data_IF_012245167866
#
_entry.id   IF_012245167866
#
_cell.length_a   1.000
_cell.length_b   1.000
_cell.length_c   1.000
_cell.angle_alpha   90.00
_cell.angle_beta   90.00
_cell.angle_gamma   90.00
#
_symmetry.space_group_name_H-M   'P 1'
#
loop_
_entity.id
_entity.type
_entity.pdbx_description
1 polymer ?
#
# COMPACT_ATOMS: atom_id res chain seq x y z
N UNK A 1 -55.08 37.38 -29.35
CA UNK A 1 -54.11 37.20 -29.49
C UNK A 1 -53.65 35.97 -28.49
N UNK A 2 -53.27 35.24 -28.87
CA UNK A 2 -52.60 33.72 -28.92
C UNK A 2 -51.78 33.46 -28.38
N UNK A 3 -50.24 33.80 -27.79
CA UNK A 3 -48.69 32.76 -28.04
C UNK A 3 -48.93 31.81 -27.33
N UNK A 4 -48.54 31.44 -28.29
CA UNK A 4 -48.40 29.54 -28.02
C UNK A 4 -46.74 29.31 -27.68
N UNK A 5 -46.01 29.11 -27.19
CA UNK A 5 -44.69 28.47 -26.35
C UNK A 5 -44.47 26.80 -27.10
N UNK A 6 -43.03 26.73 -27.69
CA UNK A 6 -42.56 25.59 -28.19
C UNK A 6 -42.10 24.75 -27.02
N UNK A 7 -42.47 23.74 -26.59
CA UNK A 7 -42.25 22.78 -25.77
C UNK A 7 -40.97 22.12 -26.54
N UNK A 8 -39.66 22.19 -25.87
CA UNK A 8 -38.62 21.70 -25.85
C UNK A 8 -38.32 20.48 -25.48
N UNK A 9 -38.38 19.62 -26.52
CA UNK A 9 -37.82 18.06 -26.21
C UNK A 9 -36.20 17.48 -25.93
N UNK A 10 -35.80 17.96 -24.75
CA UNK A 10 -34.76 17.27 -24.82
C UNK A 10 -34.25 15.93 -24.59
N UNK A 11 -33.83 15.56 -25.60
CA UNK A 11 -33.58 13.99 -26.93
C UNK A 11 -32.37 13.04 -25.51
N UNK A 12 -32.49 12.66 -24.34
CA UNK A 12 -31.86 11.57 -23.64
C UNK A 12 -30.90 10.72 -24.60
N UNK A 13 -30.04 10.89 -24.85
CA UNK A 13 -28.72 10.01 -25.48
C UNK A 13 -28.43 8.84 -24.32
N UNK A 14 -29.29 8.03 -24.11
CA UNK A 14 -28.62 6.30 -23.65
C UNK A 14 -27.30 6.10 -24.14
N UNK A 15 -26.38 6.40 -23.27
CA UNK A 15 -24.77 5.66 -23.77
C UNK A 15 -24.99 4.54 -23.18
N UNK A 16 -25.26 3.29 -24.29
CA UNK A 16 -24.78 1.91 -24.27
C UNK A 16 -23.45 1.91 -23.32
N UNK A 17 -23.74 1.54 -22.60
CA UNK A 17 -22.27 1.19 -21.44
C UNK A 17 -21.76 -0.33 -22.08
N UNK A 18 -21.43 -0.72 -22.92
CA UNK A 18 -19.92 -1.67 -23.68
C UNK A 18 -19.94 -2.37 -22.67
N UNK A 19 -20.48 -3.71 -22.25
CA UNK A 19 -19.65 -4.21 -21.15
C UNK A 19 -18.48 -4.92 -21.51
N UNK A 20 -17.41 -4.89 -21.40
CA UNK A 20 -16.02 -5.51 -21.49
C UNK A 20 -16.71 -6.85 -21.12
N UNK A 21 -16.48 -7.37 -22.69
CA UNK A 21 -16.46 -8.83 -22.17
C UNK A 21 -15.08 -9.49 -22.33
N UNK A 22 -14.73 -9.87 -21.39
CA UNK A 22 -13.16 -9.92 -21.26
C UNK A 22 -13.44 -11.81 -21.95
N UNK A 23 -12.56 -11.78 -22.89
CA UNK A 23 -12.33 -12.84 -23.85
C UNK A 23 -11.40 -13.74 -22.69
N UNK A 24 -11.78 -15.02 -23.02
CA UNK A 24 -11.33 -15.71 -22.28
C UNK A 24 -9.85 -16.36 -22.55
N UNK A 25 -9.03 -16.23 -21.84
CA UNK A 25 -7.58 -16.83 -21.94
C UNK A 25 -7.96 -18.15 -22.74
N UNK A 26 -7.22 -18.57 -23.73
CA UNK A 26 -7.29 -19.60 -23.95
C UNK A 26 -5.59 -20.08 -23.43
N UNK A 27 -6.39 -21.16 -22.46
CA UNK A 27 -5.36 -22.32 -21.83
C UNK A 27 -4.35 -22.51 -21.86
N UNK A 28 -3.16 -22.05 -22.32
CA UNK A 28 -1.56 -22.33 -22.81
C UNK A 28 -1.28 -23.62 -21.78
N UNK A 29 -0.22 -24.47 -22.17
CA UNK A 29 0.32 -24.86 -21.60
C UNK A 29 1.54 -24.21 -20.89
N UNK A 30 1.80 -24.86 -20.30
CA UNK A 30 3.01 -23.77 -19.29
C UNK A 30 4.57 -24.55 -19.93
N UNK A 31 5.40 -23.29 -20.51
CA UNK A 31 7.17 -24.09 -20.34
C UNK A 31 7.44 -22.99 -19.65
N UNK A 32 9.01 -23.98 -19.37
CA UNK A 32 9.25 -23.28 -18.64
C UNK A 32 11.01 -23.31 -19.14
N UNK A 33 11.76 -22.41 -18.33
CA UNK A 33 13.19 -22.54 -19.21
C UNK A 33 14.19 -23.41 -18.73
N UNK A 34 14.75 -23.95 -19.49
CA UNK A 34 15.71 -25.16 -19.09
C UNK A 34 16.80 -24.80 -18.29
N UNK A 35 17.10 -23.66 -17.76
CA UNK A 35 17.85 -23.01 -16.76
C UNK A 35 17.89 -22.59 -15.78
N UNK A 36 16.20 -23.61 -15.41
CA UNK A 36 15.73 -23.35 -13.83
C UNK A 36 15.79 -24.67 -12.83
N UNK A 37 16.33 -24.18 -12.06
CA UNK A 37 16.66 -25.00 -10.90
C UNK A 37 15.70 -25.19 -9.66
N UNK A 38 14.77 -25.88 -9.43
CA UNK A 38 13.69 -26.14 -8.02
C UNK A 38 14.47 -26.20 -7.13
N UNK A 39 14.98 -26.03 -5.96
CA UNK A 39 15.21 -26.63 -4.88
C UNK A 39 14.02 -26.65 -3.48
N UNK A 40 14.58 -27.74 -3.06
CA UNK A 40 13.44 -28.26 -1.74
C UNK A 40 13.81 -27.38 -0.64
N UNK A 41 14.13 -26.61 -0.57
CA UNK A 41 15.48 -25.69 0.53
C UNK A 41 14.29 -24.40 1.19
N UNK A 42 13.85 -24.27 2.58
CA UNK A 42 13.04 -23.06 3.20
C UNK A 42 13.77 -21.84 3.62
N UNK A 43 14.08 -21.12 3.42
CA UNK A 43 14.68 -19.77 3.37
C UNK A 43 14.62 -19.34 4.92
N UNK A 44 15.52 -19.17 5.53
CA UNK A 44 15.85 -19.15 7.42
C UNK A 44 16.23 -20.05 8.03
N UNK A 45 15.52 -21.85 7.40
CA UNK A 45 15.64 -22.80 8.26
C UNK A 45 17.01 -23.59 7.02
N UNK A 46 17.23 -23.91 6.25
CA UNK A 46 17.66 -24.73 5.31
C UNK A 46 18.64 -23.81 4.59
N UNK A 47 18.75 -22.34 4.41
CA UNK A 47 19.53 -21.79 4.15
C UNK A 47 19.09 -20.16 4.26
N UNK A 48 19.88 -19.11 4.52
CA UNK A 48 20.60 -18.14 4.58
C UNK A 48 20.26 -17.48 3.64
N UNK A 49 19.53 -16.47 3.19
CA UNK A 49 19.18 -15.68 2.12
C UNK A 49 19.41 -14.29 3.02
N UNK A 50 20.28 -14.23 1.28
CA UNK A 50 20.93 -12.21 1.60
C UNK A 50 21.03 -11.79 0.44
N UNK A 51 21.27 -10.39 0.05
CA UNK A 51 20.83 -9.58 -0.82
C UNK A 51 21.55 -9.93 -2.39
N UNK A 52 23.18 -10.75 -2.13
CA UNK A 52 23.78 -11.10 -3.19
C UNK A 52 24.21 -12.40 -2.92
N UNK A 53 24.05 -13.22 -2.33
CA UNK A 53 24.25 -14.23 -1.72
C UNK A 53 23.14 -15.67 -1.19
N UNK A 54 23.26 -16.86 -1.73
CA UNK A 54 22.61 -17.85 -1.09
C UNK A 54 23.53 -18.67 -0.28
N UNK A 55 23.43 -18.83 1.07
CA UNK A 55 24.75 -19.62 1.88
C UNK A 55 23.74 -20.65 2.10
N UNK A 56 24.22 -21.95 2.05
CA UNK A 56 23.78 -23.17 1.95
C UNK A 56 24.75 -24.31 3.49
N UNK A 57 24.32 -24.79 4.48
CA UNK A 57 24.73 -25.43 4.96
C UNK A 57 25.02 -26.31 4.80
N UNK A 58 26.13 -27.42 4.21
CA UNK A 58 26.29 -28.75 3.89
C UNK A 58 25.57 -29.03 2.85
N UNK A 59 25.61 -28.56 1.40
CA UNK A 59 24.46 -28.82 -0.03
C UNK A 59 25.31 -29.68 -1.28
N UNK A 60 25.97 -30.48 -0.76
CA UNK A 60 27.14 -30.87 -1.58
C UNK A 60 26.09 -31.21 -2.75
N UNK A 61 25.44 -31.29 -3.78
CA UNK A 61 24.11 -31.60 -4.40
C UNK A 61 23.90 -30.37 -5.36
N UNK A 62 24.95 -29.22 -4.68
CA UNK A 62 24.66 -27.86 -4.92
C UNK A 62 26.11 -27.38 -6.11
N UNK A 63 27.02 -28.67 -5.56
CA UNK A 63 28.17 -28.04 -5.83
C UNK A 63 28.39 -27.78 -7.77
N UNK A 64 27.70 -28.39 -8.20
CA UNK A 64 27.53 -28.49 -9.69
C UNK A 64 26.52 -27.41 -10.56
N UNK A 65 26.32 -26.23 -9.35
CA UNK A 65 25.22 -25.60 -10.34
C UNK A 65 25.69 -24.43 -11.21
N UNK A 66 25.72 -24.52 -12.18
CA UNK A 66 26.22 -23.87 -13.36
C UNK A 66 25.82 -22.19 -12.99
N UNK A 67 26.39 -21.33 -13.34
CA UNK A 67 26.43 -19.73 -13.77
C UNK A 67 25.25 -19.60 -14.63
N UNK A 68 24.44 -18.42 -14.20
CA UNK A 68 23.63 -18.25 -14.71
C UNK A 68 21.87 -19.09 -15.06
N UNK A 69 22.00 -19.80 -13.88
CA UNK A 69 20.86 -21.16 -13.83
C UNK A 69 20.20 -19.86 -12.70
N UNK A 70 18.77 -20.21 -12.71
CA UNK A 70 17.85 -19.25 -12.15
C UNK A 70 17.21 -20.26 -10.94
N UNK A 71 17.90 -20.20 -9.50
CA UNK A 71 17.29 -21.35 -8.37
C UNK A 71 15.93 -20.51 -7.42
N UNK A 72 15.18 -21.47 -8.01
CA UNK A 72 13.69 -21.05 -6.98
C UNK A 72 13.78 -21.95 -5.99
N UNK A 73 12.61 -21.28 -5.11
CA UNK A 73 12.68 -22.21 -4.08
C UNK A 73 10.99 -21.59 -3.66
N UNK A 74 9.95 -22.51 -3.75
CA UNK A 74 8.52 -22.68 -3.24
C UNK A 74 8.60 -22.89 -1.45
N UNK A 75 9.24 -23.04 -0.46
CA UNK A 75 9.35 -23.14 0.84
C UNK A 75 9.08 -22.05 1.91
N UNK A 76 8.09 -21.52 2.64
CA UNK A 76 8.53 -20.67 3.55
C UNK A 76 8.06 -19.47 2.59
N UNK A 77 8.90 -18.42 2.65
CA UNK A 77 8.87 -17.25 1.88
C UNK A 77 9.16 -17.17 0.19
N UNK A 78 9.65 -18.20 -0.09
CA UNK A 78 10.39 -18.42 -1.16
C UNK A 78 11.94 -17.82 -1.71
N UNK A 79 12.26 -17.99 -3.02
CA UNK A 79 13.58 -16.76 -3.05
C UNK A 79 13.31 -17.54 -4.98
N UNK A 80 13.68 -16.58 -5.84
CA UNK A 80 14.17 -16.31 -7.47
C UNK A 80 15.36 -15.79 -7.51
N UNK A 81 16.85 -16.58 -7.56
CA UNK A 81 17.63 -15.84 -7.85
C UNK A 81 18.33 -16.52 -9.05
N UNK A 82 19.65 -15.73 -9.54
CA UNK A 82 20.06 -16.02 -10.82
C UNK A 82 21.30 -16.14 -10.13
N UNK A 83 21.67 -17.36 -10.35
CA UNK A 83 23.40 -18.03 -10.03
C UNK A 83 24.58 -17.27 -10.84
N UNK A 84 25.49 -16.23 -9.85
CA UNK A 84 26.71 -15.69 -10.99
C UNK A 84 28.12 -16.66 -10.30
N UNK A 85 28.18 -17.52 -9.26
CA UNK A 85 28.99 -18.03 -8.86
C UNK A 85 29.15 -19.20 -7.67
N UNK A 86 29.57 -20.41 -7.69
CA UNK A 86 29.71 -21.22 -6.39
C UNK A 86 30.75 -21.67 -6.08
N UNK A 87 30.46 -21.24 -4.51
CA UNK A 87 32.05 -21.94 -3.93
C UNK A 87 31.46 -22.33 -2.93
N UNK A 88 32.60 -23.13 -2.78
CA UNK A 88 32.71 -23.47 -0.99
C UNK A 88 33.55 -23.60 0.27
N UNK A 89 33.25 -23.22 1.15
CA UNK A 89 33.68 -22.07 2.06
C UNK A 89 33.36 -22.83 3.30
N UNK A 90 34.49 -23.43 3.91
CA UNK A 90 34.81 -24.42 5.34
C UNK A 90 33.38 -25.55 4.65
N UNK A 91 32.24 -25.34 5.58
CA UNK A 91 31.37 -26.59 5.43
C UNK A 91 29.83 -25.90 4.68
N UNK A 92 29.67 -24.95 4.43
CA UNK A 92 28.78 -24.08 3.49
C UNK A 92 29.26 -24.01 1.98
N UNK A 93 27.99 -24.23 1.23
CA UNK A 93 27.94 -23.78 0.26
C UNK A 93 27.63 -22.36 -0.19
N UNK A 94 28.74 -21.81 -0.69
CA UNK A 94 27.75 -20.12 -0.91
C UNK A 94 27.63 -19.84 -2.32
N UNK A 95 26.74 -19.52 -2.77
CA UNK A 95 25.62 -19.17 -4.16
C UNK A 95 25.83 -17.73 -4.06
N UNK A 96 26.87 -17.16 -4.83
CA UNK A 96 26.97 -15.62 -5.35
C UNK A 96 25.99 -15.60 -6.42
N UNK A 97 24.58 -14.60 -6.23
CA UNK A 97 23.21 -14.13 -6.80
C UNK A 97 23.25 -13.19 -7.13
N UNK A 98 22.72 -12.97 -8.24
CA UNK A 98 21.70 -11.51 -8.34
C UNK A 98 19.87 -11.87 -8.39
N UNK A 99 19.22 -10.74 -8.21
CA UNK A 99 17.79 -11.12 -8.72
C UNK A 99 17.58 -11.50 -9.94
N UNK A 100 16.12 -12.62 -10.22
CA UNK A 100 15.93 -13.31 -11.13
C UNK A 100 14.60 -12.69 -11.29
N UNK A 101 14.09 -12.09 -12.63
CA UNK A 101 13.10 -12.32 -12.82
C UNK A 101 12.31 -13.41 -13.34
N UNK A 102 10.68 -13.41 -13.16
CA UNK A 102 9.81 -14.44 -13.00
C UNK A 102 9.74 -15.13 -14.85
N UNK A 103 9.91 -14.24 -15.74
CA UNK A 103 10.53 -13.95 -17.24
C UNK A 103 11.43 -14.70 -17.38
N UNK A 104 12.52 -15.38 -16.55
CA UNK A 104 13.96 -15.81 -16.95
C UNK A 104 13.25 -17.37 -16.47
N UNK A 105 12.50 -17.81 -15.87
CA UNK A 105 11.99 -18.70 -15.24
C UNK A 105 11.20 -19.43 -15.87
N UNK A 106 10.07 -19.12 -16.60
CA UNK A 106 8.97 -19.07 -17.07
C UNK A 106 8.35 -18.15 -18.86
N UNK A 107 8.54 -19.14 -19.58
CA UNK A 107 8.24 -18.33 -20.83
C UNK A 107 7.10 -18.44 -21.89
N UNK A 108 6.15 -19.37 -20.77
CA UNK A 108 4.71 -19.59 -21.18
C UNK A 108 4.11 -19.65 -19.88
N UNK A 109 3.37 -18.73 -19.09
CA UNK A 109 2.56 -19.20 -18.38
C UNK A 109 1.39 -18.24 -17.99
N UNK A 110 0.43 -18.50 -16.69
CA UNK A 110 -0.72 -17.89 -16.64
C UNK A 110 -1.05 -18.20 -15.41
N UNK A 111 -1.62 -17.36 -14.42
CA UNK A 111 -2.01 -17.00 -12.89
C UNK A 111 -2.83 -16.06 -12.99
N UNK A 112 -4.27 -16.95 -12.82
CA UNK A 112 -5.41 -15.78 -12.42
C UNK A 112 -6.08 -16.13 -10.99
N UNK A 113 -6.11 -15.08 -9.78
CA UNK A 113 -6.65 -15.76 -8.47
C UNK A 113 -7.61 -14.45 -8.39
N UNK A 114 -8.56 -14.55 -7.97
CA UNK A 114 -9.12 -13.72 -6.75
C UNK A 114 -9.41 -14.44 -5.47
N UNK A 115 -8.32 -13.16 -4.73
CA UNK A 115 -8.06 -13.52 -2.96
C UNK A 115 -9.20 -12.64 -2.41
N UNK A 116 -9.87 -13.39 -1.41
CA UNK A 116 -10.37 -12.66 0.35
C UNK A 116 -9.20 -12.57 0.84
N UNK A 117 -9.26 -11.00 1.04
CA UNK A 117 -7.54 -10.79 1.91
C UNK A 117 -8.37 -10.99 3.91
N UNK A 118 -9.67 -11.51 3.73
CA UNK A 118 -10.11 -11.29 4.92
C UNK A 118 -10.73 -12.71 5.10
N UNK A 119 -9.63 -13.96 6.09
CA UNK A 119 -10.54 -15.00 6.14
C UNK A 119 -11.30 -14.48 7.42
N UNK A 120 -12.27 -15.16 7.19
CA UNK A 120 -13.36 -15.55 8.11
C UNK A 120 -12.64 -16.30 9.68
N UNK A 121 -12.32 -16.07 10.41
CA UNK A 121 -10.90 -16.41 11.17
C UNK A 121 -11.47 -18.23 12.27
N UNK A 122 -10.88 -18.81 11.68
CA UNK A 122 -11.10 -20.31 12.40
C UNK A 122 -10.20 -20.33 13.38
N UNK A 123 -10.97 -20.46 14.60
CA UNK A 123 -9.71 -20.68 15.51
C UNK A 123 -10.45 -20.03 17.31
N UNK A 124 -10.02 -20.72 18.36
CA UNK A 124 -10.30 -20.43 19.55
C UNK A 124 -10.52 -19.20 20.12
N UNK A 125 -9.98 -18.13 19.21
CA UNK A 125 -10.12 -16.51 19.29
C UNK A 125 -11.32 -15.64 18.70
N UNK A 126 -11.65 -16.30 17.70
CA UNK A 126 -12.77 -16.11 17.17
C UNK A 126 -13.82 -15.60 18.03
N UNK A 127 -14.64 -15.72 18.77
CA UNK A 127 -15.36 -15.50 19.89
C UNK A 127 -14.94 -13.95 20.32
N UNK A 128 -14.02 -13.20 20.75
CA UNK A 128 -13.82 -12.26 20.81
C UNK A 128 -13.84 -10.80 20.46
N UNK A 129 -14.37 -11.10 18.89
CA UNK A 129 -14.66 -9.58 18.22
C UNK A 129 -16.42 -10.05 17.34
N UNK A 130 -17.02 -9.84 18.88
CA UNK A 130 -18.59 -10.10 18.39
C UNK A 130 -19.05 -9.53 17.51
N UNK A 131 -19.23 -9.88 16.43
CA UNK A 131 -19.85 -9.93 14.67
C UNK A 131 -20.06 -11.27 14.11
N UNK A 132 -21.49 -11.96 14.00
CA UNK A 132 -21.67 -13.05 13.52
C UNK A 132 -21.08 -13.05 12.02
N UNK A 133 -20.14 -13.63 11.40
CA UNK A 133 -20.04 -14.02 10.07
C UNK A 133 -20.44 -13.40 9.28
N UNK A 134 -19.54 -12.09 9.15
CA UNK A 134 -19.51 -11.05 8.05
C UNK A 134 -17.94 -10.95 7.41
N UNK A 135 -17.34 -11.72 6.43
CA UNK A 135 -16.26 -11.71 5.66
C UNK A 135 -15.73 -9.86 5.63
N UNK A 136 -14.75 -9.59 6.11
CA UNK A 136 -14.28 -8.52 6.73
C UNK A 136 -13.32 -7.75 7.24
N UNK A 137 -12.71 -6.84 7.59
CA UNK A 137 -12.45 -6.74 8.93
C UNK A 137 -12.65 -5.00 9.49
N UNK A 138 -13.33 -5.16 10.65
CA UNK A 138 -13.47 -3.90 11.55
C UNK A 138 -12.94 -3.48 12.75
N UNK A 139 -12.28 -2.43 12.72
CA UNK A 139 -11.15 -2.11 13.66
C UNK A 139 -11.79 -0.41 14.58
N UNK A 140 -11.86 -0.66 15.80
CA UNK A 140 -12.02 0.52 16.33
C UNK A 140 -10.61 0.86 16.54
N UNK A 141 -10.79 2.62 16.48
CA UNK A 141 -9.66 3.46 16.29
C UNK A 141 -9.51 4.33 17.49
N UNK A 142 -10.46 4.20 18.28
CA UNK A 142 -10.76 5.45 19.76
C UNK A 142 -9.44 5.07 20.34
N UNK A 143 -9.06 6.39 20.94
CA UNK A 143 -8.15 6.58 21.93
C UNK A 143 -6.98 6.13 21.55
N UNK A 144 -6.48 6.80 20.39
CA UNK A 144 -5.16 6.48 19.89
C UNK A 144 -4.88 8.17 20.00
N UNK A 145 -3.75 7.71 20.30
CA UNK A 145 -2.69 8.83 20.26
C UNK A 145 -1.46 9.19 19.43
N UNK A 146 -1.86 9.75 18.17
CA UNK A 146 -1.06 10.01 17.29
C UNK A 146 0.14 10.26 17.16
N UNK A 147 0.22 11.52 17.56
CA UNK A 147 1.55 12.17 18.25
C UNK A 147 1.34 13.07 19.63
N UNK A 148 2.07 12.91 20.00
CA UNK A 148 2.05 14.09 22.03
C UNK A 148 3.17 14.34 22.05
N UNK A 149 4.09 15.59 21.82
CA UNK A 149 4.93 16.12 22.44
C UNK A 149 5.22 17.32 22.55
N UNK A 150 4.44 17.59 23.36
CA UNK A 150 3.71 18.85 24.25
C UNK A 150 3.01 20.43 23.03
N UNK A 151 3.95 20.83 22.07
CA UNK A 151 3.98 21.18 20.74
C UNK A 151 2.66 21.27 20.33
N UNK A 152 2.59 19.77 20.33
CA UNK A 152 1.80 18.99 19.10
C UNK A 152 0.76 17.80 19.96
N UNK A 153 -0.07 17.79 19.96
CA UNK A 153 -0.98 16.74 20.39
C UNK A 153 -2.05 16.29 19.45
N UNK A 154 -2.46 15.00 18.80
CA UNK A 154 -3.06 14.56 17.89
C UNK A 154 -3.85 13.36 18.31
N UNK A 155 -5.40 13.36 18.62
CA UNK A 155 -5.93 12.01 19.15
C UNK A 155 -7.03 11.89 18.43
N UNK A 156 -7.26 10.51 18.54
CA UNK A 156 -8.28 9.98 18.06
C UNK A 156 -9.55 9.31 18.49
N UNK A 157 -10.64 10.57 19.43
CA UNK A 157 -10.93 10.38 20.04
C UNK A 157 -12.21 9.05 20.14
N UNK A 158 -12.65 8.83 18.82
CA UNK A 158 -13.27 8.03 18.24
C UNK A 158 -13.07 7.69 16.98
N UNK A 159 -13.08 6.30 16.51
CA UNK A 159 -13.26 6.08 14.84
C UNK A 159 -12.91 4.97 14.61
N UNK A 160 -13.85 4.06 13.87
CA UNK A 160 -14.14 3.09 13.12
C UNK A 160 -13.37 3.07 11.75
N UNK A 161 -12.79 1.95 11.46
CA UNK A 161 -12.60 1.51 10.45
C UNK A 161 -13.36 -0.19 9.65
N UNK A 162 -13.57 0.11 8.60
CA UNK A 162 -14.41 -1.31 7.86
C UNK A 162 -13.83 -1.87 6.37
N UNK A 163 -13.05 -2.33 6.22
CA UNK A 163 -13.15 -2.60 4.79
C UNK A 163 -12.78 -4.42 4.42
N UNK A 164 -13.86 -4.73 2.99
CA UNK A 164 -13.79 -6.14 2.48
C UNK A 164 -13.14 -5.91 1.37
N UNK A 165 -11.54 -5.93 1.15
CA UNK A 165 -10.74 -6.07 -0.32
C UNK A 165 -11.11 -7.59 -0.64
N UNK A 166 -11.52 -7.76 -1.86
CA UNK A 166 -11.36 -8.60 -2.83
C UNK A 166 -10.27 -8.27 -3.32
N UNK A 167 -9.37 -9.28 -3.67
CA UNK A 167 -7.98 -8.46 -4.82
C UNK A 167 -8.19 -9.60 -5.75
N UNK A 168 -8.04 -9.02 -7.28
CA UNK A 168 -7.93 -9.65 -8.35
C UNK A 168 -6.71 -9.53 -9.07
N UNK A 169 -5.54 -10.83 -8.54
CA UNK A 169 -4.12 -11.19 -9.33
C UNK A 169 -4.21 -11.60 -10.81
N UNK A 170 -4.02 -11.24 -11.49
CA UNK A 170 -3.48 -11.98 -13.08
C UNK A 170 -2.09 -11.69 -13.29
N UNK A 171 -1.68 -12.99 -13.90
CA UNK A 171 -0.01 -12.36 -14.76
C UNK A 171 -0.37 -13.74 -15.98
N UNK A 172 0.16 -12.92 -17.16
CA UNK A 172 0.50 -13.61 -18.06
C UNK A 172 1.68 -13.60 -19.02
N UNK A 173 2.36 -14.39 -18.68
CA UNK A 173 3.89 -14.49 -19.44
C UNK A 173 3.72 -14.89 -20.69
N UNK A 174 4.62 -15.11 -22.35
CA UNK A 174 4.58 -15.38 -23.39
C UNK A 174 5.73 -15.10 -23.59
N UNK A 175 6.24 -16.15 -24.66
CA UNK A 175 7.87 -16.06 -25.02
C UNK A 175 8.80 -15.18 -24.13
N UNK A 176 8.70 -15.27 -22.45
CA UNK A 176 9.65 -14.85 -21.82
C UNK A 176 9.64 -13.43 -21.48
N UNK A 177 7.90 -13.05 -21.93
CA UNK A 177 7.89 -11.45 -21.36
C UNK A 177 6.87 -11.45 -21.02
N UNK A 178 6.55 -10.36 -20.15
CA UNK A 178 5.25 -9.93 -19.62
C UNK A 178 4.26 -9.38 -20.54
N UNK A 179 3.46 -10.25 -20.56
CA UNK A 179 1.87 -9.49 -21.58
C UNK A 179 1.12 -9.07 -20.92
N UNK A 180 0.63 -9.70 -19.89
CA UNK A 180 -0.74 -8.87 -18.98
C UNK A 180 -0.26 -8.88 -17.33
N UNK A 181 -0.47 -7.69 -16.88
CA UNK A 181 -0.28 -8.02 -15.41
C UNK A 181 -1.52 -7.29 -14.64
N UNK A 182 -2.34 -7.62 -13.70
CA UNK A 182 -3.28 -6.94 -12.99
C UNK A 182 -3.23 -7.52 -11.79
N UNK A 183 -3.32 -5.96 -10.86
CA UNK A 183 -3.78 -5.72 -9.42
C UNK A 183 -4.65 -5.14 -9.19
N UNK A 184 -6.02 -5.47 -8.82
CA UNK A 184 -7.00 -4.65 -8.69
C UNK A 184 -7.38 -5.03 -7.19
N UNK A 185 -7.51 -4.52 -6.12
CA UNK A 185 -8.25 -4.65 -4.75
C UNK A 185 -9.66 -4.11 -5.74
N UNK A 186 -10.62 -4.59 -5.05
CA UNK A 186 -12.00 -4.04 -5.22
C UNK A 186 -12.70 -4.47 -3.51
N UNK A 187 -13.58 -3.31 -2.96
CA UNK A 187 -14.36 -3.99 -2.00
C UNK A 187 -15.22 -2.28 -1.55
N UNK A 188 -16.29 -2.81 -0.55
CA UNK A 188 -16.64 -1.82 0.04
C UNK A 188 -16.23 -1.04 1.41
N UNK A 189 -16.08 0.15 1.54
CA UNK A 189 -15.07 0.71 2.78
C UNK A 189 -16.30 1.60 3.62
N UNK A 190 -16.42 1.41 4.96
CA UNK A 190 -17.30 2.37 5.44
C UNK A 190 -16.01 2.55 6.50
N UNK A 191 -15.85 3.94 6.97
CA UNK A 191 -14.98 5.02 7.53
C UNK A 191 -15.72 5.63 8.69
N UNK A 192 -15.34 6.06 10.21
CA UNK A 192 -15.66 6.98 10.52
C UNK A 192 -14.37 7.21 11.37
N UNK A 193 -14.33 9.07 11.78
CA UNK A 193 -13.00 9.47 12.63
C UNK A 193 -13.32 10.66 12.59
N UNK A 194 -13.10 10.91 14.04
CA UNK A 194 -13.12 12.05 15.02
C UNK A 194 -12.01 12.51 15.45
N UNK A 195 -11.49 13.50 15.21
CA UNK A 195 -9.96 13.86 15.56
C UNK A 195 -9.73 14.71 16.57
N UNK A 196 -8.76 14.91 17.42
CA UNK A 196 -8.81 16.37 18.35
C UNK A 196 -7.66 16.55 18.41
N UNK A 197 -7.22 17.83 17.81
CA UNK A 197 -5.82 18.29 17.82
C UNK A 197 -5.77 19.55 18.12
N UNK A 198 -4.41 19.29 19.82
CA UNK A 198 -4.02 20.29 20.26
C UNK A 198 -2.34 20.91 19.74
N UNK A 199 -2.30 22.50 19.47
CA UNK A 199 -1.33 22.97 19.28
C UNK A 199 -1.05 24.26 20.30
N UNK A 200 0.37 24.25 20.63
CA UNK A 200 1.15 25.41 21.59
C UNK A 200 1.68 25.76 20.89
N UNK A 201 2.21 25.32 19.86
CA UNK A 201 3.55 26.58 19.99
C UNK A 201 3.16 27.56 18.09
N UNK A 202 3.71 28.37 18.06
CA UNK A 202 3.73 29.05 16.78
C UNK A 202 3.76 28.50 15.14
N UNK A 203 4.55 27.35 15.56
CA UNK A 203 4.78 26.45 14.08
C UNK A 203 4.04 25.24 14.37
N UNK A 204 3.61 24.59 14.26
CA UNK A 204 3.70 22.75 13.70
C UNK A 204 4.18 22.68 12.20
N UNK A 205 4.51 21.94 11.80
CA UNK A 205 4.44 21.04 10.37
C UNK A 205 5.08 19.72 10.80
N UNK A 206 4.06 18.92 10.35
CA UNK A 206 4.68 17.24 10.22
C UNK A 206 3.79 16.27 9.80
N UNK A 207 4.63 15.18 9.57
CA UNK A 207 3.49 13.73 9.53
C UNK A 207 4.06 12.60 10.62
N UNK A 208 2.85 12.60 11.04
CA UNK A 208 2.85 11.17 11.60
C UNK A 208 2.35 10.39 11.68
N UNK A 209 2.54 9.08 11.85
CA UNK A 209 1.73 7.80 11.86
C UNK A 209 1.99 7.04 12.68
N UNK A 210 0.97 5.91 12.92
CA UNK A 210 1.14 4.58 14.18
C UNK A 210 0.38 3.40 13.41
N UNK A 211 1.18 2.98 13.14
CA UNK A 211 0.93 1.37 12.15
C UNK A 211 -0.48 0.83 13.91
N UNK A 212 -1.37 0.25 13.65
CA UNK A 212 -2.72 -0.12 14.17
C UNK A 212 -2.54 -2.02 14.03
N UNK A 213 -2.59 -2.19 13.03
CA UNK A 213 -2.49 -3.71 12.58
C UNK A 213 -1.64 -4.19 11.25
N UNK A 214 -1.53 -5.49 11.29
CA UNK A 214 -1.04 -6.33 9.91
C UNK A 214 -1.01 -7.38 10.10
N UNK A 215 -1.70 -8.09 8.98
CA UNK A 215 -1.58 -9.54 8.40
C UNK A 215 -0.77 -9.85 7.34
N UNK A 216 -0.81 -11.06 7.24
CA UNK A 216 -0.48 -11.77 5.71
C UNK A 216 -0.70 -12.70 5.60
N UNK A 217 -1.05 -13.44 4.15
CA UNK A 217 -1.90 -14.66 3.34
C UNK A 217 -0.45 -15.03 2.32
N UNK A 218 0.05 -16.05 2.47
CA UNK A 218 0.76 -16.89 1.59
C UNK A 218 -0.23 -18.03 0.68
N UNK A 219 0.43 -17.80 -0.40
CA UNK A 219 -0.26 -18.80 -1.62
C UNK A 219 1.24 -19.09 -2.46
N UNK A 220 0.97 -19.88 -2.91
CA UNK A 220 1.86 -21.01 -3.36
C UNK A 220 1.02 -21.29 -5.02
N UNK A 221 1.27 -21.01 -6.32
CA UNK A 221 0.70 -21.63 -7.25
C UNK A 221 2.02 -22.06 -8.09
N UNK A 222 1.61 -23.38 -9.04
CA UNK A 222 2.45 -24.42 -9.79
C UNK A 222 2.44 -23.30 -11.36
N UNK A 223 3.36 -22.71 -11.60
CA UNK A 223 3.55 -22.95 -13.26
C UNK A 223 4.11 -23.90 -14.22
N UNK A 224 3.86 -24.60 -14.76
CA UNK A 224 4.64 -26.31 -14.69
C UNK A 224 5.70 -26.33 -13.43
N UNK A 225 6.48 -26.72 -13.17
CA UNK A 225 6.82 -26.91 -12.34
C UNK A 225 7.68 -25.83 -11.27
N UNK A 226 8.00 -24.98 -11.83
CA UNK A 226 8.34 -23.64 -11.11
C UNK A 226 7.00 -23.07 -9.94
N UNK A 227 7.57 -23.69 -9.03
CA UNK A 227 6.47 -22.46 -7.64
C UNK A 227 6.67 -21.20 -7.34
N UNK A 228 5.41 -20.40 -8.26
CA UNK A 228 5.76 -18.91 -7.66
C UNK A 228 4.84 -18.80 -6.40
N UNK A 229 5.70 -18.12 -5.91
CA UNK A 229 4.83 -17.61 -4.19
C UNK A 229 4.49 -16.27 -4.14
N UNK A 230 3.52 -15.90 -3.86
CA UNK A 230 2.61 -14.70 -3.29
C UNK A 230 2.56 -14.79 -1.83
N UNK A 231 2.92 -13.34 -1.93
CA UNK A 231 2.68 -13.17 0.08
C UNK A 231 1.91 -11.41 0.03
N UNK A 232 0.79 -11.91 -0.02
CA UNK A 232 -0.01 -10.61 0.18
C UNK A 232 -0.24 -10.11 1.69
N UNK A 233 0.26 -9.02 1.78
CA UNK A 233 0.15 -8.10 2.75
C UNK A 233 -0.80 -7.17 3.31
N UNK A 234 -1.58 -7.02 4.61
CA UNK A 234 -2.67 -5.89 4.51
C UNK A 234 -2.07 -5.26 5.97
N UNK A 235 -1.52 -4.36 5.47
CA UNK A 235 -1.21 -3.55 6.80
C UNK A 235 -2.40 -2.29 7.01
N UNK A 236 -2.51 -1.61 8.29
CA UNK A 236 -3.12 -0.70 8.39
C UNK A 236 -2.96 0.17 9.29
N UNK A 237 -2.90 1.69 9.33
CA UNK A 237 -2.83 2.03 9.90
C UNK A 237 -3.52 4.22 10.36
N UNK A 238 -3.31 4.72 10.70
CA UNK A 238 -3.57 5.84 11.34
C UNK A 238 -2.62 7.09 10.94
N UNK A 239 -2.51 8.12 10.81
CA UNK A 239 -1.59 9.37 10.39
C UNK A 239 -2.25 10.58 10.72
N UNK A 240 -1.85 11.63 10.61
CA UNK A 240 -1.90 12.40 10.51
C UNK A 240 -0.95 13.89 9.95
N UNK A 241 -1.17 14.41 8.87
CA UNK A 241 -0.76 15.11 8.44
C UNK A 241 -0.83 16.64 9.12
N UNK A 242 -0.02 17.42 9.78
CA UNK A 242 -0.45 19.36 10.23
C UNK A 242 0.47 20.17 9.21
N UNK A 243 0.15 21.28 9.01
CA UNK A 243 0.95 22.67 9.00
C UNK A 243 -0.37 23.58 9.44
N UNK A 244 0.79 24.38 10.59
CA UNK A 244 0.08 25.22 11.34
C UNK A 244 0.92 26.21 11.96
N UNK A 245 0.63 27.16 12.29
CA UNK A 245 1.34 28.46 12.44
C UNK A 245 0.24 29.05 13.17
N UNK A 246 0.24 29.05 14.62
CA UNK A 246 -0.44 29.59 15.96
C UNK A 246 -0.49 28.68 16.67
N UNK A 247 -1.16 29.19 17.80
CA UNK A 247 -2.17 27.94 18.66
C UNK A 247 -3.54 27.91 18.50
N UNK A 248 -3.59 26.31 18.14
CA UNK A 248 -5.30 26.23 18.30
C UNK A 248 -5.43 24.85 18.75
N UNK A 249 -6.64 25.03 18.96
CA UNK A 249 -7.28 24.02 19.47
C UNK A 249 -8.78 23.53 18.85
N UNK A 250 -8.37 21.96 17.72
CA UNK A 250 -9.82 22.00 17.26
C UNK A 250 -9.95 20.35 17.35
N UNK A 251 -11.92 20.15 17.19
CA UNK A 251 -11.96 19.19 17.19
C UNK A 251 -12.86 19.17 15.87
N UNK A 252 -12.99 18.11 15.19
CA UNK A 252 -13.10 17.69 13.76
C UNK A 252 -13.49 16.37 13.47
N UNK A 253 -14.63 15.62 12.44
CA UNK A 253 -14.52 14.37 12.08
C UNK A 253 -15.94 14.36 10.39
N UNK A 254 -15.55 12.33 10.42
CA UNK A 254 -16.88 12.55 9.20
C UNK A 254 -17.13 10.85 9.12
N UNK A 255 -18.52 10.88 8.73
CA UNK A 255 -18.03 9.76 7.97
C UNK A 255 -18.56 9.66 6.36
N UNK A 256 -17.69 8.25 6.05
CA UNK A 256 -17.76 7.98 4.83
C UNK A 256 -17.56 6.60 4.41
N UNK A 257 -19.16 6.29 3.40
CA UNK A 257 -18.95 5.30 2.80
C UNK A 257 -18.70 5.08 1.17
N UNK A 258 -17.98 3.98 1.11
CA UNK A 258 -17.45 4.22 -0.40
C UNK A 258 -17.36 2.40 -1.23
N UNK A 259 -17.50 2.40 -1.89
CA UNK A 259 -17.74 1.12 -3.30
C UNK A 259 -16.34 1.86 -3.83
N UNK A 260 -15.14 0.76 -3.70
CA UNK A 260 -13.73 1.14 -4.32
C UNK A 260 -12.88 0.75 -5.28
N UNK A 261 -13.07 0.46 -6.35
CA UNK A 261 -11.71 -0.76 -7.57
C UNK A 261 -10.85 0.22 -7.39
N UNK A 262 -9.63 -0.10 -7.25
CA UNK A 262 -8.27 0.25 -7.14
C UNK A 262 -7.20 -0.21 -7.49
N UNK A 263 -6.25 0.20 -8.58
CA UNK A 263 -5.15 -0.59 -8.85
C UNK A 263 -4.46 -0.37 -10.13
N UNK A 264 -3.80 -1.01 -10.72
CA UNK A 264 -3.27 -1.25 -12.01
C UNK A 264 -3.17 -2.47 -12.94
N UNK A 265 -3.46 -1.81 -14.32
CA UNK A 265 -3.38 -3.05 -14.83
C UNK A 265 -1.85 -2.65 -16.39
N UNK A 266 -1.29 -3.65 -16.40
CA UNK A 266 -0.44 -3.91 -17.85
C UNK A 266 -1.44 -4.49 -18.83
N UNK A 267 -1.00 -3.93 -20.03
CA UNK A 267 -1.74 -4.48 -20.83
C UNK A 267 -0.94 -3.59 -22.35
N UNK A 268 -0.27 -4.42 -23.44
CA UNK A 268 0.08 -3.58 -24.49
C UNK A 268 1.54 -3.06 -24.50
N UNK A 269 1.78 -3.54 -23.36
CA UNK A 269 3.55 -2.54 -23.05
C UNK A 269 3.35 -1.28 -22.49
N UNK A 270 2.29 -1.05 -21.24
CA UNK A 270 1.63 0.23 -21.01
C UNK A 270 0.82 0.08 -19.67
N UNK A 271 1.43 0.65 -18.56
CA UNK A 271 0.41 0.62 -18.24
C UNK A 271 -0.91 1.69 -17.55
N UNK A 272 -1.82 1.23 -16.83
CA UNK A 272 -3.31 1.76 -16.63
C UNK A 272 -3.50 1.58 -15.22
N UNK A 273 -3.85 2.57 -14.96
CA UNK A 273 -4.74 2.78 -13.33
C UNK A 273 -5.97 2.68 -13.55
N UNK A 274 -6.16 1.81 -12.54
CA UNK A 274 -7.72 1.75 -12.63
C UNK A 274 -8.31 2.23 -11.06
N UNK A 275 -8.86 3.19 -11.33
CA UNK A 275 -9.72 3.87 -10.23
C UNK A 275 -10.93 4.27 -9.88
N UNK A 276 -11.82 3.00 -9.91
CA UNK A 276 -13.63 3.43 -9.80
C UNK A 276 -14.14 3.35 -8.27
N UNK A 277 -14.81 4.26 -8.71
CA UNK A 277 -15.07 4.86 -6.75
C UNK A 277 -16.75 5.40 -7.22
N UNK A 278 -17.43 4.82 -5.86
CA UNK A 278 -18.52 5.59 -5.47
C UNK A 278 -18.53 5.93 -3.68
N UNK A 279 -18.93 7.41 -3.81
CA UNK A 279 -18.40 8.03 -2.48
C UNK A 279 -19.50 8.43 -1.73
N UNK A 280 -20.02 8.01 -0.32
CA UNK A 280 -21.01 9.08 -0.36
C UNK A 280 -19.82 9.39 1.28
N UNK A 281 -20.09 10.80 1.59
CA UNK A 281 -19.32 11.39 3.03
C UNK A 281 -20.85 12.21 3.63
N UNK A 282 -20.19 12.46 4.93
CA UNK A 282 -21.52 13.08 5.50
C UNK A 282 -20.05 13.71 6.97
N UNK A 283 -19.80 15.02 6.33
CA UNK A 283 -19.12 16.06 7.31
C UNK A 283 -19.67 16.05 8.85
N UNK A 284 -18.63 16.02 9.73
CA UNK A 284 -19.23 16.77 10.97
C UNK A 284 -18.63 18.21 11.39
N UNK A 285 -19.68 18.66 12.30
CA UNK A 285 -19.45 19.94 12.70
C UNK A 285 -17.60 20.09 12.84
N UNK A 286 -17.15 21.45 12.60
CA UNK A 286 -15.97 21.79 13.18
C UNK A 286 -16.17 22.52 14.21
N UNK A 287 -15.30 22.38 14.89
CA UNK A 287 -15.03 23.21 16.28
C UNK A 287 -13.29 23.27 16.69
N UNK A 288 -13.24 24.66 16.55
CA UNK A 288 -11.99 25.68 16.26
C UNK A 288 -11.73 26.74 17.05
N UNK A 289 -11.13 26.70 18.05
CA UNK A 289 -10.63 27.70 18.97
C UNK A 289 -8.99 28.13 18.77
N UNK A 290 -9.02 29.06 18.74
CA UNK A 290 -7.72 30.29 18.26
C UNK A 290 -7.55 31.02 17.14
N UNK A 291 -6.11 31.61 16.82
CA UNK A 291 -5.82 33.09 15.77
C UNK A 291 -5.12 32.08 14.53
N UNK A 292 -4.42 30.74 15.30
CA UNK A 292 -3.55 30.47 13.74
C UNK A 292 -4.09 30.35 12.56
N UNK A 293 -3.35 30.34 11.56
CA UNK A 293 -3.34 29.19 10.42
C UNK A 293 -3.19 27.44 10.49
N UNK A 294 -4.43 27.02 9.99
CA UNK A 294 -4.28 25.44 10.13
C UNK A 294 -4.93 24.65 9.32
N UNK A 295 -4.22 23.85 8.95
CA UNK A 295 -4.19 22.37 7.48
C UNK A 295 -4.25 21.40 7.85
N UNK A 296 -4.70 20.83 8.66
CA UNK A 296 -4.58 19.16 8.84
C UNK A 296 -5.38 17.78 8.22
N UNK A 297 -5.01 17.17 8.12
CA UNK A 297 -5.73 16.12 7.70
C UNK A 297 -5.10 14.90 8.11
N UNK A 298 -6.01 14.57 9.42
CA UNK A 298 -6.41 12.85 9.77
C UNK A 298 -6.75 12.02 9.08
N UNK A 299 -5.80 11.13 8.64
CA UNK A 299 -6.43 9.82 7.82
C UNK A 299 -6.11 8.44 8.37
N UNK A 300 -6.78 7.69 7.98
CA UNK A 300 -6.67 6.03 8.32
C UNK A 300 -6.27 5.50 6.92
N UNK A 301 -4.94 4.61 6.95
CA UNK A 301 -4.47 3.63 5.29
C UNK A 301 -4.99 2.45 5.65
N UNK A 302 -5.05 1.90 4.57
CA UNK A 302 -5.24 0.35 4.31
C UNK A 302 -4.33 0.48 3.39
N UNK A 303 -3.52 -0.41 3.44
CA UNK A 303 -2.43 -0.74 2.53
C UNK A 303 -2.15 -2.15 2.36
N UNK A 304 -2.54 -2.45 0.86
CA UNK A 304 -2.53 -4.22 0.34
C UNK A 304 -0.82 -3.72 -0.63
N UNK A 305 -0.10 -4.89 -0.03
CA UNK A 305 1.28 -5.49 -0.56
C UNK A 305 1.17 -6.42 -1.00
N UNK A 306 1.57 -6.69 -2.59
CA UNK A 306 2.03 -7.94 -3.30
C UNK A 306 3.24 -7.89 -3.31
N UNK A 307 4.20 -9.34 -2.23
CA UNK A 307 5.39 -9.95 -2.87
C UNK A 307 5.13 -10.74 -3.13
N UNK A 308 6.65 -11.07 -4.39
CA UNK A 308 6.63 -12.33 -5.33
C UNK A 308 7.72 -12.76 -4.70
N UNK A 309 8.03 -13.86 -4.31
CA UNK A 309 9.09 -14.81 -3.66
C UNK A 309 9.58 -13.85 -2.07
N UNK A 310 10.89 -13.36 -2.19
CA UNK A 310 11.11 -12.28 -1.40
C UNK A 310 11.48 -10.76 -1.82
N UNK A 311 11.22 -10.98 -2.84
CA UNK A 311 10.82 -9.50 -3.66
C UNK A 311 9.69 -8.56 -3.47
N UNK A 312 10.28 -7.24 -3.14
CA UNK A 312 8.64 -6.25 -2.77
C UNK A 312 8.47 -5.95 -4.10
N UNK A 313 6.91 -6.32 -4.33
CA UNK A 313 6.57 -6.02 -5.61
C UNK A 313 5.27 -4.68 -5.58
N UNK A 314 3.59 -4.45 -6.17
CA UNK A 314 3.22 -3.24 -5.93
C UNK A 314 2.55 -3.61 -4.77
N UNK A 315 2.04 -2.00 -4.37
CA UNK A 315 1.50 -1.87 -3.14
C UNK A 315 0.11 -0.80 -3.61
N UNK A 316 -0.77 -1.41 -3.19
CA UNK A 316 -2.63 0.05 -3.39
C UNK A 316 -2.49 0.45 -1.89
N UNK A 317 -2.65 1.54 -1.92
CA UNK A 317 -2.78 2.61 -0.70
C UNK A 317 -4.15 3.22 -0.90
N UNK A 318 -5.37 2.77 0.28
CA UNK A 318 -6.59 3.64 0.22
C UNK A 318 -6.30 3.90 1.74
N UNK A 319 -6.58 5.70 1.35
CA UNK A 319 -6.75 6.71 2.31
C UNK A 319 -8.17 7.31 2.47
N UNK A 320 -9.05 6.67 3.60
CA UNK A 320 -10.26 7.81 4.22
C UNK A 320 -9.31 8.72 5.20
N UNK A 321 -9.85 9.93 4.86
CA UNK A 321 -9.42 11.32 5.52
C UNK A 321 -10.42 12.25 6.26
N UNK A 322 -10.43 13.08 7.19
CA UNK A 322 -10.89 13.78 7.75
C UNK A 322 -9.91 14.98 7.99
N UNK A 323 -10.09 16.44 6.93
CA UNK A 323 -9.32 17.28 7.54
C UNK A 323 -9.77 18.82 7.63
N UNK A 324 -8.85 20.19 8.04
CA UNK A 324 -9.35 20.85 8.16
C UNK A 324 -8.71 22.03 6.99
N UNK A 325 -9.20 22.61 5.85
CA UNK A 325 -8.34 23.36 4.96
C UNK A 325 -8.60 24.91 5.60
N UNK A 326 -7.49 25.92 5.30
CA UNK A 326 -7.51 27.13 5.85
C UNK A 326 -7.71 27.74 4.18
N UNK A 327 -8.28 28.52 4.35
CA UNK A 327 -8.71 29.25 2.64
C UNK A 327 -7.94 30.88 2.84
N UNK A 328 -7.42 31.02 2.54
CA UNK A 328 -6.77 32.90 2.36
C UNK A 328 -7.71 33.26 0.49
N UNK A 329 -8.10 34.03 1.31
CA UNK A 329 -9.37 34.87 0.02
C UNK A 329 -8.23 36.31 -0.20
N UNK A 330 -7.85 36.69 -1.35
CA UNK A 330 -7.33 38.13 -1.81
C UNK A 330 -8.76 39.09 -2.04
N UNK A 331 -9.25 39.79 -1.25
CA UNK A 331 -10.07 40.80 -1.63
C UNK A 331 -9.07 41.85 -1.81
N UNK A 332 -9.31 42.83 -2.91
CA UNK A 332 -9.05 43.79 -3.40
C UNK A 332 -6.97 43.74 -3.36
N UNK A 333 -6.39 42.89 -3.40
CA UNK A 333 -4.82 42.69 -3.19
C UNK A 333 -4.62 42.69 -1.58
N UNK A 334 -5.62 42.87 -0.65
CA UNK A 334 -5.19 42.33 0.78
C UNK A 334 -5.66 40.69 1.42
N UNK A 335 -4.63 40.20 1.73
CA UNK A 335 -4.89 39.40 2.48
C UNK A 335 -5.82 38.71 3.49
N UNK A 336 -7.36 38.38 3.04
CA UNK A 336 -8.39 38.03 4.10
C UNK A 336 -7.93 36.96 4.99
N UNK A 337 -7.70 36.56 6.10
CA UNK A 337 -7.96 35.13 6.54
C UNK A 337 -9.25 34.99 6.38
N UNK A 338 -9.76 34.27 5.96
CA UNK A 338 -11.09 33.28 5.51
C UNK A 338 -10.97 31.90 6.27
N UNK A 339 -11.98 31.60 6.87
CA UNK A 339 -12.20 30.61 7.61
C UNK A 339 -11.79 29.00 7.39
N UNK A 340 -11.92 28.10 8.32
CA UNK A 340 -11.59 26.83 8.47
C UNK A 340 -12.55 26.22 7.52
N UNK A 341 -12.35 25.09 6.85
CA UNK A 341 -13.26 24.57 6.00
C UNK A 341 -12.89 23.13 6.15
N UNK A 342 -13.63 22.71 7.09
CA UNK A 342 -13.85 20.64 7.16
C UNK A 342 -14.21 20.23 5.39
N UNK A 343 -13.30 18.96 5.62
CA UNK A 343 -13.17 18.40 4.50
C UNK A 343 -13.40 16.72 5.35
N UNK A 344 -14.02 16.02 4.41
CA UNK A 344 -13.74 14.42 4.21
C UNK A 344 -13.84 14.22 3.09
N UNK A 345 -13.00 12.55 2.93
CA UNK A 345 -12.70 12.49 1.33
C UNK A 345 -11.87 10.84 1.54
N UNK A 346 -11.76 10.37 0.49
CA UNK A 346 -10.83 9.17 0.02
C UNK A 346 -10.16 9.26 -0.91
N UNK A 347 -8.74 9.04 -0.77
CA UNK A 347 -7.87 9.03 -1.59
C UNK A 347 -7.32 7.75 -2.12
N UNK A 348 -7.12 7.32 -3.29
CA UNK A 348 -6.65 6.21 -3.85
C UNK A 348 -5.55 6.28 -4.66
N UNK A 349 -3.86 5.24 -4.22
CA UNK A 349 -2.68 5.26 -4.38
C UNK A 349 -2.15 3.66 -5.03
N UNK A 350 -1.56 3.95 -6.07
CA UNK A 350 -0.76 2.68 -6.34
C UNK A 350 0.61 2.91 -6.69
N UNK A 351 1.42 2.15 -5.97
CA UNK A 351 2.84 2.32 -6.83
C UNK A 351 2.99 0.54 -6.70
N UNK A 352 4.37 1.24 -7.89
CA UNK A 352 5.02 -0.27 -7.92
C UNK A 352 6.54 -0.18 -7.56
N UNK A 353 7.03 -0.69 -7.02
CA UNK A 353 8.72 0.13 -7.04
C UNK A 353 9.70 -1.10 -7.70
N UNK A 354 10.86 -0.62 -7.67
CA UNK A 354 11.74 -0.97 -8.67
C UNK A 354 12.32 -2.69 -7.92
N UNK A 355 12.73 -3.46 -9.15
CA UNK A 355 12.61 -4.78 -9.18
C UNK A 355 11.10 -6.05 -8.56
N UNK A 356 10.06 -5.40 -9.74
CA UNK A 356 9.05 -6.38 -9.13
C UNK A 356 9.15 -7.39 -10.55
N UNK A 357 9.54 -8.39 -9.41
CA UNK A 357 10.41 -10.17 -10.05
C UNK A 357 9.98 -10.65 -11.04
N UNK A 358 8.98 -9.83 -12.19
CA UNK A 358 8.32 -10.09 -12.84
C UNK A 358 8.96 -9.88 -14.56
N UNK A 359 9.81 -8.99 -14.27
CA UNK A 359 9.95 -7.95 -15.64
C UNK A 359 11.76 -8.14 -15.58
N UNK A 360 12.46 -8.63 -16.31
CA UNK A 360 13.52 -8.67 -16.70
C UNK A 360 14.47 -7.47 -16.87
N UNK A 361 14.04 -6.21 -16.69
CA UNK A 361 14.36 -5.23 -16.66
C UNK A 361 13.99 -4.09 -15.63
N UNK A 362 15.42 -3.26 -14.79
CA UNK A 362 15.56 -2.43 -13.89
C UNK A 362 14.04 -1.36 -14.15
N UNK A 363 13.17 -1.57 -13.77
CA UNK A 363 12.02 -0.75 -14.03
C UNK A 363 11.52 0.37 -12.82
N UNK A 364 12.03 1.84 -13.95
CA UNK A 364 12.01 2.68 -13.15
C UNK A 364 9.90 2.75 -12.49
N UNK A 365 10.24 2.74 -11.12
CA UNK A 365 8.54 2.67 -10.68
C UNK A 365 7.51 3.40 -10.92
N UNK A 366 6.20 2.84 -11.21
CA UNK A 366 5.17 3.01 -11.68
C UNK A 366 4.31 4.06 -9.85
N UNK A 367 4.29 5.10 -9.83
CA UNK A 367 3.50 5.64 -9.01
C UNK A 367 2.02 6.60 -9.76
N UNK A 368 0.87 6.23 -9.40
CA UNK A 368 -0.13 6.43 -9.75
C UNK A 368 -1.02 6.96 -8.70
N UNK A 369 -1.84 7.97 -8.76
CA UNK A 369 -3.18 8.93 -7.50
C UNK A 369 -3.94 8.49 -8.45
N UNK A 370 -4.49 7.37 -8.00
CA UNK A 370 -5.83 6.70 -8.79
C UNK A 370 -7.17 7.94 -8.41
N UNK A 371 -7.48 8.34 -7.40
CA UNK A 371 -8.28 9.43 -6.83
C UNK A 371 -7.89 10.06 -5.83
N UNK A 372 -8.91 11.47 -6.11
CA UNK A 372 -9.11 11.86 -4.45
C UNK A 372 -10.12 12.52 -4.70
N UNK A 373 -11.04 11.85 -3.79
CA UNK A 373 -12.32 12.81 -3.78
C UNK A 373 -13.16 12.67 -2.21
N UNK A 374 -13.48 14.23 -2.07
CA UNK A 374 -13.47 14.76 -0.87
C UNK A 374 -15.47 15.86 -0.78
N UNK A 375 -15.60 16.07 -0.14
CA UNK A 375 -16.61 16.87 0.20
C UNK A 375 -16.13 18.22 1.21
N UNK A 376 -16.38 19.46 0.86
CA UNK A 376 -16.32 20.43 2.09
C UNK A 376 -17.67 20.64 2.86
N UNK A 377 -17.64 20.74 3.83
CA UNK A 377 -19.05 20.70 4.48
C UNK A 377 -19.65 22.15 4.01
N UNK A 378 -21.12 21.74 3.57
CA UNK A 378 -21.86 22.33 3.01
C UNK A 378 -21.71 22.55 1.48
N UNK A 379 -20.85 22.05 0.94
CA UNK A 379 -20.25 21.86 -0.68
C UNK A 379 -21.15 20.47 -1.17
N UNK A 380 -20.89 20.38 -2.45
CA UNK A 380 -21.07 19.56 -3.20
C UNK A 380 -19.58 18.31 -3.50
N UNK A 381 -19.97 17.14 -3.61
CA UNK A 381 -18.65 16.36 -3.56
C UNK A 381 -17.74 16.89 -4.74
N UNK A 382 -16.74 17.05 -4.44
CA UNK A 382 -15.26 17.17 -5.87
C UNK A 382 -14.72 16.49 -6.03
N UNK A 383 -13.86 16.48 -7.28
CA UNK A 383 -12.70 15.57 -7.03
C UNK A 383 -11.55 16.44 -7.28
N UNK A 384 -10.29 15.61 -6.33
CA UNK A 384 -9.37 16.72 -6.01
C UNK A 384 -8.52 16.75 -7.26
N UNK A 385 -7.76 18.07 -7.78
CA UNK A 385 -6.27 17.77 -8.08
C UNK A 385 -5.49 17.50 -7.53
N UNK A 386 -5.16 16.31 -7.35
CA UNK A 386 -4.18 16.20 -6.40
C UNK A 386 -3.44 16.58 -5.70
N UNK A 387 -3.56 17.30 -4.52
CA UNK A 387 -2.53 17.97 -3.71
C UNK A 387 -1.63 16.80 -3.97
N UNK A 388 -0.36 16.91 -4.13
CA UNK A 388 0.87 16.32 -4.10
C UNK A 388 0.94 14.77 -3.63
N UNK A 389 0.58 13.71 -4.10
CA UNK A 389 0.05 12.74 -3.53
C UNK A 389 1.23 12.15 -2.08
N UNK A 390 0.78 12.11 -0.97
CA UNK A 390 1.16 11.58 0.39
C UNK A 390 2.37 10.53 -0.38
N UNK A 391 3.45 10.73 0.40
CA UNK A 391 4.49 9.35 -0.15
C UNK A 391 4.04 8.35 0.31
N UNK A 392 4.05 7.33 0.17
CA UNK A 392 3.53 6.02 1.38
C UNK A 392 4.79 5.90 2.26
N UNK A 393 3.67 5.27 3.75
CA UNK A 393 4.72 5.26 4.85
C UNK A 393 5.90 4.58 4.36
N UNK A 394 7.09 4.90 4.51
CA UNK A 394 8.10 4.82 4.62
C UNK A 394 8.60 3.43 5.62
N UNK A 395 8.39 2.37 5.38
CA UNK A 395 8.60 1.43 5.84
C UNK A 395 9.40 1.63 6.90
N UNK A 396 9.24 1.72 8.22
CA UNK A 396 10.05 2.58 9.37
C UNK A 396 11.61 1.54 9.47
N UNK A 397 12.46 2.00 8.72
CA UNK A 397 13.39 2.02 9.06
C UNK A 397 14.04 1.54 10.78
N UNK A 398 14.53 0.65 11.28
CA UNK A 398 14.12 -0.23 12.26
C UNK A 398 15.45 0.76 13.03
N UNK A 399 15.46 2.05 13.21
CA UNK A 399 16.55 2.53 14.11
C UNK A 399 17.21 1.87 15.16
N UNK A 400 18.46 1.29 14.46
CA UNK A 400 19.16 0.60 14.98
C UNK A 400 20.05 1.57 16.11
N UNK A 401 20.14 1.82 17.06
CA UNK A 401 20.46 2.54 18.49
C UNK A 401 21.71 1.95 18.49
N UNK A 402 22.59 3.12 17.66
CA UNK A 402 23.90 2.31 17.98
C UNK A 402 24.80 3.17 19.03
N UNK A 403 24.55 2.70 20.60
CA UNK A 403 24.95 2.84 21.41
C UNK A 403 26.60 3.00 21.54
N UNK A 404 27.58 3.67 20.65
CA UNK A 404 28.70 3.86 21.18
C UNK A 404 29.04 5.11 22.33
N UNK A 405 29.43 4.24 23.59
CA UNK A 405 29.89 4.91 24.19
C UNK A 405 31.35 4.14 25.09
N UNK A 406 32.38 4.42 24.15
CA UNK A 406 33.76 4.15 24.44
C UNK A 406 34.31 5.59 24.62
N UNK A 407 35.12 6.16 26.22
CA UNK A 407 36.16 5.67 26.20
C UNK A 407 36.85 6.12 27.76
N UNK A 408 37.62 5.47 27.99
CA UNK A 408 38.87 5.42 29.30
C UNK A 408 38.84 6.00 30.29
N UNK A 409 39.33 5.01 30.96
CA UNK A 409 39.81 5.28 32.52
C UNK A 409 41.43 5.59 32.13
N UNK A 410 42.57 5.83 33.50
CA UNK A 410 43.26 5.57 33.92
C UNK A 410 44.44 6.90 34.03
N UNK A 411 44.53 7.25 35.52
CA UNK A 411 46.14 7.48 36.25
C UNK A 411 46.38 9.16 35.85
N UNK A 412 47.05 9.78 36.73
CA UNK A 412 47.29 9.48 38.08
C UNK A 412 49.11 9.71 37.90
N UNK A 413 49.67 10.83 38.37
CA UNK A 413 50.62 11.03 38.93
C UNK A 413 51.66 11.94 37.95
N UNK A 414 52.32 13.25 38.94
CA UNK A 414 53.82 13.61 39.36
C UNK A 414 54.31 14.47 38.11
N UNK A 415 55.03 15.02 38.32
CA UNK A 415 56.18 15.85 38.47
C UNK A 415 56.90 17.16 37.70
N UNK A 416 57.08 18.01 38.73
CA UNK A 416 58.01 19.01 38.16
C UNK A 416 57.80 20.37 37.73
#
# INVERSE_FOLDING_TARGET
MRRSSPFLIIGLALATLGACTSTPLESRTAQISEDVTVLEREPGIDVTVEDDRLVFPYAEDLADVAPGRVLVSGQGGGFLRRAVSVEAVGNDLVVATEPAALTDAIIEGEIQEQVDLVDTPEGPWASGWGGDGMGGFAIGLGGITVVGNGDLSVTIPEGRFDFQPQLDFSLDISHGQLRYFNLVASGDLDAALKMDVQIENAYAAGRFQVPVWKTSKMFMQMIGFVPVVEMVELSLGVGVQVDAMGAAHSTFGGNLHASVEAGARFEQGEWHAVGNKMVSVQVLPLVIEGDGMVGIRGFVYAEVAVMLYDAAGPALMIMPYVGVVHHEQIEQGEHQPHGWTPRVGVMGMFEAMLQVPIIGKPWIGYQAMLFDVYQDLGGEPMEGMGDSPLPMPEDGDDGGHDGHGGDDGGGGHSGH
#
